data_IF_591277386351
#
_entry.id   IF_591277386351
#
_cell.length_a   1.000
_cell.length_b   1.000
_cell.length_c   1.000
_cell.angle_alpha   90.00
_cell.angle_beta   90.00
_cell.angle_gamma   90.00
#
_symmetry.space_group_name_H-M   'P 1'
#
loop_
_entity.id
_entity.type
_entity.pdbx_description
1 polymer ?
#
# COMPACT_ATOMS: atom_id res chain seq x y z
N UNK A 1 -13.66 -27.24 -9.10
CA UNK A 1 -11.72 -26.95 -9.45
C UNK A 1 -12.80 -26.03 -10.70
N UNK A 2 -12.10 -24.93 -10.48
CA UNK A 2 -11.82 -24.13 -11.97
C UNK A 2 -12.25 -22.51 -10.71
N UNK A 3 -11.33 -21.80 -10.94
CA UNK A 3 -10.18 -21.35 -11.51
C UNK A 3 -9.16 -20.66 -11.08
N UNK A 4 -7.56 -20.99 -11.15
CA UNK A 4 -6.35 -20.83 -10.76
C UNK A 4 -6.63 -19.49 -11.45
N UNK A 5 -7.14 -17.78 -11.44
CA UNK A 5 -6.59 -16.98 -11.96
C UNK A 5 -5.00 -16.77 -11.58
N UNK A 6 -4.29 -16.80 -12.79
CA UNK A 6 -2.89 -16.65 -12.41
C UNK A 6 -2.49 -15.18 -11.77
N UNK A 7 -1.87 -15.29 -10.57
CA UNK A 7 -1.70 -14.78 -9.35
C UNK A 7 -0.32 -13.67 -9.49
N UNK A 8 -0.22 -13.00 -10.39
CA UNK A 8 0.44 -11.74 -11.28
C UNK A 8 0.23 -10.64 -9.86
N UNK A 9 1.06 -10.55 -9.33
CA UNK A 9 1.12 -9.80 -7.75
C UNK A 9 -0.52 -9.04 -7.35
N UNK A 10 -1.00 -9.95 -6.27
CA UNK A 10 -2.35 -9.60 -5.57
C UNK A 10 -2.21 -8.49 -4.57
N UNK A 11 -2.39 -7.12 -4.93
CA UNK A 11 -2.95 -6.73 -3.69
C UNK A 11 -4.55 -5.95 -4.17
N UNK A 12 -5.04 -6.16 -2.49
CA UNK A 12 -6.66 -5.76 -2.31
C UNK A 12 -6.48 -4.83 -1.29
N UNK A 13 -7.26 -4.00 -1.49
CA UNK A 13 -7.31 -2.44 -1.06
C UNK A 13 -8.92 -2.39 -0.51
N UNK A 14 -9.35 -2.19 0.70
CA UNK A 14 -10.69 -1.77 0.92
C UNK A 14 -10.72 -0.31 1.41
N UNK A 15 -11.47 0.35 1.02
CA UNK A 15 -12.27 1.72 1.58
C UNK A 15 -13.04 1.71 2.77
N UNK A 16 -12.66 2.30 3.56
CA UNK A 16 -13.29 2.19 5.00
C UNK A 16 -13.65 3.63 5.35
N UNK A 17 -14.46 4.40 5.69
CA UNK A 17 -15.04 5.65 6.31
C UNK A 17 -14.72 5.75 7.81
N UNK A 18 -13.72 5.81 8.68
CA UNK A 18 -13.89 6.57 9.77
C UNK A 18 -13.85 7.68 10.14
N UNK A 19 -14.84 7.88 11.47
CA UNK A 19 -15.38 9.10 11.82
C UNK A 19 -13.42 9.52 12.99
N UNK A 20 -13.13 10.22 12.69
CA UNK A 20 -11.80 10.98 13.63
C UNK A 20 -12.52 11.77 15.14
N UNK A 21 -12.42 11.02 15.87
CA UNK A 21 -12.58 11.25 17.38
C UNK A 21 -12.45 12.57 18.37
N UNK A 22 -11.50 13.65 17.58
CA UNK A 22 -10.74 14.48 17.61
C UNK A 22 -11.52 15.77 17.17
N UNK A 23 -12.12 15.19 15.98
CA UNK A 23 -12.05 17.01 15.19
C UNK A 23 -14.04 16.46 14.43
N UNK A 24 -14.17 14.84 14.80
CA UNK A 24 -15.89 14.83 14.08
C UNK A 24 -15.58 14.37 12.90
N UNK A 25 -14.67 15.00 12.34
CA UNK A 25 -14.75 14.76 10.73
C UNK A 25 -14.75 13.43 9.62
N UNK A 26 -15.66 12.73 8.49
CA UNK A 26 -14.93 11.49 8.41
C UNK A 26 -13.51 11.70 7.67
N UNK A 27 -12.92 10.46 7.67
CA UNK A 27 -11.61 10.28 6.82
C UNK A 27 -11.86 8.93 6.34
N UNK A 28 -11.03 9.09 5.11
CA UNK A 28 -11.06 7.97 3.76
C UNK A 28 -10.24 7.06 4.90
N UNK A 29 -9.74 5.99 5.27
CA UNK A 29 -8.89 4.98 5.33
C UNK A 29 -9.11 3.92 4.29
N UNK A 30 -7.50 3.59 3.86
CA UNK A 30 -7.48 2.37 3.03
C UNK A 30 -6.03 1.47 3.77
N UNK A 31 -7.52 -0.01 3.91
CA UNK A 31 -6.60 -1.46 4.25
C UNK A 31 -6.80 -2.21 3.27
N UNK A 32 -4.92 -2.69 2.88
CA UNK A 32 -3.68 -3.16 2.23
C UNK A 32 -3.80 -4.13 2.44
N UNK A 33 -3.97 -5.09 1.66
CA UNK A 33 -3.78 -6.73 1.66
C UNK A 33 -3.01 -6.97 0.85
N UNK A 34 -1.67 -7.76 1.12
CA UNK A 34 -0.14 -7.57 -0.11
C UNK A 34 -0.50 -9.34 0.11
N UNK A 35 0.14 -9.35 -1.12
CA UNK A 35 0.25 -11.42 -1.36
C UNK A 35 0.72 -11.15 -2.82
N UNK A 36 0.91 -12.79 -3.23
CA UNK A 36 2.25 -13.00 -4.27
C UNK A 36 2.84 -12.73 -4.30
N UNK A 37 3.47 -12.13 -5.65
CA UNK A 37 4.90 -11.26 -5.73
C UNK A 37 4.85 -10.02 -5.15
N UNK A 38 4.01 -9.28 -4.64
CA UNK A 38 3.99 -8.29 -4.45
C UNK A 38 4.43 -8.31 -2.86
N UNK A 39 3.94 -9.53 -1.73
CA UNK A 39 4.54 -9.49 -0.50
C UNK A 39 6.00 -10.29 -0.68
N UNK A 40 6.70 -10.60 -1.64
CA UNK A 40 7.80 -11.38 -1.82
C UNK A 40 8.60 -10.29 -2.06
N UNK A 41 8.13 -8.78 -2.59
CA UNK A 41 9.21 -7.83 -2.99
C UNK A 41 9.31 -6.99 -1.38
N UNK A 42 8.04 -6.73 -0.78
CA UNK A 42 8.45 -6.27 1.04
C UNK A 42 9.24 -7.47 1.56
N UNK A 43 8.99 -8.56 1.25
CA UNK A 43 10.04 -9.13 2.38
C UNK A 43 11.45 -8.96 2.18
N UNK A 44 11.42 -8.76 0.49
CA UNK A 44 12.94 -8.69 0.45
C UNK A 44 13.32 -7.13 0.42
N UNK A 45 12.79 -6.09 0.49
CA UNK A 45 13.01 -4.97 1.14
C UNK A 45 13.22 -5.09 2.73
N UNK A 46 12.34 -5.90 3.45
CA UNK A 46 12.96 -6.03 4.50
C UNK A 46 13.99 -6.46 4.99
N UNK A 47 14.76 -7.46 3.86
CA UNK A 47 15.65 -8.30 4.52
C UNK A 47 17.12 -7.72 4.19
N UNK A 48 16.85 -6.52 2.97
CA UNK A 48 18.07 -5.96 2.74
C UNK A 48 18.17 -4.33 3.43
N UNK A 49 17.03 -3.99 3.54
CA UNK A 49 17.53 -2.48 3.88
C UNK A 49 17.11 -2.38 5.70
N UNK A 50 17.79 -2.12 6.76
CA UNK A 50 17.60 -2.22 7.87
C UNK A 50 16.98 -0.92 8.04
N UNK A 51 16.40 -0.29 7.22
CA UNK A 51 15.90 1.17 7.87
C UNK A 51 14.28 0.23 7.80
N UNK A 52 13.91 -1.07 7.03
CA UNK A 52 12.61 -1.37 6.69
C UNK A 52 12.37 -2.70 8.20
N UNK A 53 11.52 -2.27 9.39
CA UNK A 53 11.34 -3.32 9.96
C UNK A 53 9.86 -3.87 9.83
N UNK A 54 8.96 -2.97 9.03
CA UNK A 54 7.91 -3.54 8.87
C UNK A 54 7.25 -3.05 7.81
N UNK A 55 6.01 -3.73 7.25
CA UNK A 55 4.90 -3.28 5.97
C UNK A 55 4.72 -2.21 5.69
N UNK A 56 4.37 -1.37 6.66
CA UNK A 56 3.61 0.26 6.66
C UNK A 56 4.95 1.31 6.39
N UNK A 57 6.13 1.16 6.65
CA UNK A 57 7.06 1.55 6.31
C UNK A 57 7.40 1.22 5.09
N UNK A 58 7.39 0.61 4.45
CA UNK A 58 7.74 0.18 2.96
C UNK A 58 6.31 1.09 2.66
N UNK A 59 5.30 0.32 2.39
CA UNK A 59 3.87 1.06 2.31
C UNK A 59 3.75 2.45 2.22
N UNK A 60 4.43 3.65 3.66
CA UNK A 60 4.48 4.98 3.67
C UNK A 60 5.13 5.27 2.49
N UNK A 61 5.96 5.09 2.62
CA UNK A 61 7.38 5.75 1.77
C UNK A 61 6.93 5.21 -0.16
N UNK A 62 6.21 3.95 -0.37
CA UNK A 62 5.93 3.96 -1.89
C UNK A 62 4.55 4.82 -2.38
N UNK A 63 3.82 4.70 -0.93
CA UNK A 63 2.60 5.85 -1.32
C UNK A 63 3.57 7.26 -1.75
N UNK A 64 3.70 8.07 -0.68
CA UNK A 64 4.87 9.50 -1.03
C UNK A 64 5.64 9.35 -2.72
N UNK A 65 6.23 8.23 -2.64
CA UNK A 65 6.68 8.55 -3.98
C UNK A 65 5.76 8.36 -4.71
N UNK A 66 5.15 7.62 -4.94
CA UNK A 66 3.88 7.46 -5.90
C UNK A 66 3.28 8.67 -6.05
N UNK A 67 2.53 9.82 -5.08
CA UNK A 67 2.13 10.64 -5.28
C UNK A 67 2.83 11.79 -5.80
N UNK A 68 4.49 11.89 -5.49
CA UNK A 68 4.82 12.96 -5.86
C UNK A 68 5.39 12.37 -7.30
N UNK A 69 5.34 11.36 -7.81
CA UNK A 69 5.28 10.96 -9.28
C UNK A 69 4.05 11.34 -9.57
N UNK A 70 2.89 11.55 -9.33
CA UNK A 70 1.86 11.64 -9.81
C UNK A 70 1.36 13.00 -9.92
N UNK A 71 1.99 13.91 -8.39
CA UNK A 71 1.93 15.53 -9.20
C UNK A 71 2.81 15.72 -10.18
N UNK A 72 4.22 15.30 -9.84
CA UNK A 72 4.91 16.00 -10.93
C UNK A 72 4.78 15.76 -12.96
N UNK A 73 3.65 14.88 -12.72
CA UNK A 73 2.87 14.60 -14.42
C UNK A 73 2.73 15.91 -14.64
N UNK A 74 2.05 16.27 -13.92
CA UNK A 74 0.70 16.97 -13.82
C UNK A 74 0.88 18.78 -13.53
N UNK A 75 1.75 19.19 -12.90
CA UNK A 75 2.18 20.50 -12.92
C UNK A 75 3.57 20.60 -14.41
N UNK A 76 2.46 21.15 -15.50
CA UNK A 76 3.19 21.60 -16.75
C UNK A 76 2.32 23.26 -16.77
#
# INVERSE_FOLDING_TARGET
MNGGGDNVGQVAIINEVFQNDLTGEEVHGLTVMVEGQVKEIFDHLLSIDPTYTRYDEVMRDVLFEGLKQLLQGRTQ
#
